data_IF_177066616682
#
_entry.id   IF_177066616682
#
_cell.length_a   1.000
_cell.length_b   1.000
_cell.length_c   1.000
_cell.angle_alpha   90.00
_cell.angle_beta   90.00
_cell.angle_gamma   90.00
#
_symmetry.space_group_name_H-M   'P 1'
#
loop_
_entity.id
_entity.type
_entity.pdbx_description
1 polymer ?
#
# COMPACT_ATOMS: atom_id res chain seq x y z
N UNK A 1 -34.65 -22.98 7.22
CA UNK A 1 -34.92 -21.60 7.47
C UNK A 1 -34.96 -20.83 6.10
N UNK A 2 -36.37 -20.23 5.21
CA UNK A 2 -36.43 -20.35 4.39
C UNK A 2 -36.02 -18.63 4.40
N UNK A 3 -35.21 -17.87 3.17
CA UNK A 3 -35.67 -16.84 2.85
C UNK A 3 -35.12 -16.37 1.99
N UNK A 4 -36.59 -14.64 1.75
CA UNK A 4 -36.78 -14.62 0.79
C UNK A 4 -35.74 -13.87 -0.35
N UNK A 5 -36.28 -14.65 -1.48
CA UNK A 5 -34.98 -13.74 -2.28
C UNK A 5 -35.02 -12.39 -2.26
N UNK A 6 -33.98 -11.47 -2.38
CA UNK A 6 -33.48 -9.91 -1.69
C UNK A 6 -33.40 -9.67 -0.87
N UNK A 7 -33.58 -10.47 0.76
CA UNK A 7 -32.86 -10.07 1.51
C UNK A 7 -31.98 -10.26 2.16
N UNK A 8 -31.08 -9.05 2.39
CA UNK A 8 -29.88 -9.01 3.07
C UNK A 8 -29.66 -10.02 4.19
N UNK A 9 -27.96 -10.30 3.98
CA UNK A 9 -27.34 -11.25 5.73
C UNK A 9 -27.46 -10.25 6.59
N UNK A 10 -28.32 -11.11 7.69
CA UNK A 10 -28.57 -10.74 9.34
C UNK A 10 -27.00 -11.37 9.58
N UNK A 11 -26.86 -10.78 11.16
CA UNK A 11 -25.54 -11.02 12.13
C UNK A 11 -25.29 -12.54 12.67
N UNK A 12 -27.24 -13.11 12.29
CA UNK A 12 -27.18 -14.75 12.84
C UNK A 12 -26.42 -15.58 11.98
N UNK A 13 -26.52 -14.91 11.08
CA UNK A 13 -26.18 -15.74 9.19
C UNK A 13 -24.90 -15.76 8.85
N UNK A 14 -24.14 -15.01 9.61
CA UNK A 14 -22.26 -14.43 9.08
C UNK A 14 -21.70 -14.43 10.25
N UNK A 15 -20.92 -15.42 10.10
CA UNK A 15 -19.44 -15.17 10.82
C UNK A 15 -18.54 -14.29 10.53
N UNK A 16 -18.57 -13.36 11.67
CA UNK A 16 -17.15 -13.10 11.36
C UNK A 16 -15.88 -13.32 11.32
N UNK A 17 -15.38 -12.38 9.95
CA UNK A 17 -14.06 -12.80 9.81
C UNK A 17 -13.45 -11.83 9.39
N UNK A 18 -11.84 -11.50 9.91
CA UNK A 18 -10.84 -10.80 9.71
C UNK A 18 -10.29 -10.21 8.21
N UNK A 19 -10.83 -11.48 7.32
CA UNK A 19 -10.09 -11.26 5.64
C UNK A 19 -11.20 -12.61 5.00
N UNK A 20 -11.32 -12.19 3.92
CA UNK A 20 -12.58 -12.31 2.49
C UNK A 20 -11.47 -13.13 1.81
N UNK A 21 -12.28 -13.96 1.13
CA UNK A 21 -11.19 -14.70 -0.13
C UNK A 21 -11.55 -13.92 -1.32
N UNK A 22 -12.18 -12.73 -1.29
CA UNK A 22 -12.13 -11.39 -2.58
C UNK A 22 -10.47 -11.52 -3.50
N UNK A 23 -9.24 -12.01 -2.48
CA UNK A 23 -8.04 -11.37 -2.76
C UNK A 23 -7.74 -10.38 -2.23
N UNK A 24 -6.43 -9.85 -2.21
CA UNK A 24 -5.39 -8.44 -2.07
C UNK A 24 -4.55 -7.86 -3.27
N UNK A 25 -4.94 -6.53 -3.04
CA UNK A 25 -3.57 -6.08 -3.94
C UNK A 25 -2.54 -5.63 -2.98
N UNK A 26 -1.29 -5.92 -3.49
CA UNK A 26 -0.34 -5.29 -2.38
C UNK A 26 0.29 -3.68 -3.70
N UNK A 27 0.72 -2.80 -2.99
CA UNK A 27 0.96 -1.84 -3.81
C UNK A 27 2.41 -0.91 -2.94
N UNK A 28 3.76 -0.74 -3.75
CA UNK A 28 4.85 0.29 -3.14
C UNK A 28 4.36 1.53 -3.61
N UNK A 29 4.91 2.31 -2.42
CA UNK A 29 5.22 3.67 -2.84
C UNK A 29 5.64 4.68 -1.94
N UNK A 30 6.33 5.42 -2.63
CA UNK A 30 6.60 6.79 -1.52
C UNK A 30 5.85 7.72 -1.16
N UNK A 31 6.10 8.42 0.12
CA UNK A 31 5.29 9.38 0.33
C UNK A 31 6.56 10.61 0.90
N UNK A 32 6.03 11.67 0.41
CA UNK A 32 7.20 12.90 1.16
C UNK A 32 6.36 14.55 1.92
N UNK A 33 7.08 15.01 2.04
CA UNK A 33 6.09 16.12 3.11
C UNK A 33 5.13 16.78 2.45
N UNK A 34 5.07 16.72 1.20
CA UNK A 34 4.62 17.44 0.10
C UNK A 34 2.79 16.52 -0.37
N UNK A 35 3.19 15.36 0.16
CA UNK A 35 2.07 13.94 -0.18
C UNK A 35 2.64 12.98 -1.21
N UNK A 36 1.82 12.41 -2.35
CA UNK A 36 2.62 11.11 -2.82
C UNK A 36 3.53 11.44 -4.05
N UNK A 37 4.64 10.67 -3.45
CA UNK A 37 6.06 10.98 -4.36
C UNK A 37 5.25 10.07 -6.08
N UNK A 38 5.81 8.61 -5.68
CA UNK A 38 5.57 8.05 -6.98
C UNK A 38 4.44 6.76 -5.82
N UNK A 39 3.57 5.79 -6.71
CA UNK A 39 2.79 4.74 -6.56
C UNK A 39 3.04 3.78 -7.45
N UNK A 40 4.11 3.72 -8.06
CA UNK A 40 4.47 2.69 -8.84
C UNK A 40 5.93 2.39 -9.09
N UNK A 41 6.51 1.95 -9.58
CA UNK A 41 8.31 1.71 -9.68
C UNK A 41 8.78 2.66 -11.16
N UNK A 42 8.18 3.24 -11.62
CA UNK A 42 8.66 4.22 -12.57
C UNK A 42 8.92 5.46 -12.38
N UNK A 43 8.03 6.34 -11.74
CA UNK A 43 7.63 7.68 -11.05
C UNK A 43 8.76 7.71 -10.14
N UNK A 44 9.21 7.49 -8.96
CA UNK A 44 10.63 7.66 -7.73
C UNK A 44 11.05 9.37 -8.38
N UNK A 45 12.17 8.48 -9.47
CA UNK A 45 12.96 9.69 -9.78
C UNK A 45 12.44 11.04 -10.36
N UNK A 46 11.55 10.92 -11.38
CA UNK A 46 10.77 11.95 -11.54
C UNK A 46 10.12 12.84 -11.02
N UNK A 47 9.25 12.32 -10.23
CA UNK A 47 8.49 12.96 -8.59
C UNK A 47 9.55 13.28 -7.60
N UNK A 48 10.54 13.21 -7.44
CA UNK A 48 11.70 13.41 -6.59
C UNK A 48 12.05 14.82 -7.49
N UNK A 49 12.55 14.61 -8.47
CA UNK A 49 12.53 16.15 -8.90
C UNK A 49 12.02 17.18 -9.07
N UNK A 50 10.32 16.78 -9.66
CA UNK A 50 9.45 17.66 -9.61
C UNK A 50 9.19 17.88 -8.13
N UNK A 51 9.57 17.39 -7.08
CA UNK A 51 9.41 18.49 -5.64
C UNK A 51 9.86 19.10 -5.49
N UNK A 52 11.29 19.44 -6.47
CA UNK A 52 11.99 20.74 -5.85
C UNK A 52 12.91 20.44 -4.97
N UNK A 53 12.98 19.28 -4.22
CA UNK A 53 13.96 18.90 -3.36
C UNK A 53 15.00 18.70 -3.32
N UNK A 54 16.31 19.48 -3.02
CA UNK A 54 17.91 18.98 -3.16
C UNK A 54 18.31 17.77 -3.39
N UNK A 55 18.84 17.16 -4.05
CA UNK A 55 18.94 15.80 -3.54
C UNK A 55 19.77 15.30 -2.51
N UNK A 56 20.61 16.51 -2.11
CA UNK A 56 21.37 16.31 -0.70
C UNK A 56 20.96 16.31 0.10
N UNK A 57 19.28 16.80 0.25
CA UNK A 57 18.61 17.03 1.50
C UNK A 57 17.41 15.91 1.23
N UNK A 58 17.46 14.94 0.66
CA UNK A 58 16.93 13.95 0.54
C UNK A 58 17.04 12.69 1.40
N UNK A 59 16.25 12.35 1.82
CA UNK A 59 16.69 11.25 3.23
C UNK A 59 15.36 9.95 2.33
N UNK A 60 15.82 8.86 2.05
CA UNK A 60 15.33 7.61 1.63
C UNK A 60 14.91 6.72 3.02
N UNK A 61 13.71 6.68 3.05
CA UNK A 61 13.30 5.65 4.63
C UNK A 61 12.48 4.57 4.16
N UNK A 62 12.70 3.65 4.49
CA UNK A 62 12.01 2.41 4.17
C UNK A 62 12.34 1.46 5.97
N UNK A 63 11.61 0.15 6.05
CA UNK A 63 11.85 -0.07 7.10
C UNK A 63 12.76 -1.32 6.99
N UNK A 64 13.30 -2.30 8.30
CA UNK A 64 13.73 -2.76 8.27
C UNK A 64 14.02 -4.65 8.17
N UNK A 65 12.80 -4.64 7.07
CA UNK A 65 12.55 -5.53 6.43
C UNK A 65 13.82 -6.36 5.98
N UNK A 66 14.49 -8.03 6.12
CA UNK A 66 15.46 -8.05 5.38
C UNK A 66 16.05 -8.20 4.13
N UNK A 67 14.62 -8.19 3.36
CA UNK A 67 14.74 -8.02 1.65
C UNK A 67 15.25 -6.63 1.97
N UNK A 68 15.12 -5.69 2.15
CA UNK A 68 15.34 -3.84 2.15
C UNK A 68 16.91 -3.94 3.04
N UNK A 69 17.81 -4.84 3.68
CA UNK A 69 18.91 -4.94 4.13
C UNK A 69 19.71 -5.94 3.70
N UNK A 70 19.29 -6.19 2.18
CA UNK A 70 20.04 -7.36 1.75
C UNK A 70 20.78 -6.50 0.43
N UNK A 71 22.38 -7.18 0.33
CA UNK A 71 23.19 -6.80 -0.81
C UNK A 71 22.56 -6.43 -2.14
N UNK A 72 21.72 -6.83 -2.62
CA UNK A 72 21.06 -6.73 -3.83
C UNK A 72 20.31 -5.19 -3.85
N UNK A 73 19.63 -4.86 -2.27
CA UNK A 73 18.82 -3.54 -2.15
C UNK A 73 19.72 -2.36 -1.39
N UNK A 74 21.62 -2.35 -1.78
CA UNK A 74 22.45 -1.28 -1.10
C UNK A 74 23.15 -1.29 -2.28
#
# INVERSE_FOLDING_TARGET
MWKNKGEGLTSREVKGKVKFGGGSLMVWGCIGWNGYVAIFEGGLLQSMEDSGIPADEVIFQQDNDPKHISRRAQ
#
